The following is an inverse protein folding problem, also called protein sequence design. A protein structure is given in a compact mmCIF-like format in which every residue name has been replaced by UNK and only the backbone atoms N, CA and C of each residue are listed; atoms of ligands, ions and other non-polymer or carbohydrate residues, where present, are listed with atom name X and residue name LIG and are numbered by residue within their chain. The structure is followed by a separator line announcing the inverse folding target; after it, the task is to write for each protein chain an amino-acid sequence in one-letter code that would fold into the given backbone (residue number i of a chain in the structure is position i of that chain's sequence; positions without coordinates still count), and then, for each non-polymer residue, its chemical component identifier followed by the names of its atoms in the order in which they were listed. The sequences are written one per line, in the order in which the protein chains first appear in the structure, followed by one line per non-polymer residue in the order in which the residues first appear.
data_IF_083771200345
#
_entry.id   IF_083771200345
#
_cell.length_a   1.000
_cell.length_b   1.000
_cell.length_c   1.000
_cell.angle_alpha   90.00
_cell.angle_beta   90.00
_cell.angle_gamma   90.00
#
_symmetry.space_group_name_H-M   'P 1'
#
loop_
_entity.id
_entity.type
_entity.pdbx_description
1 polymer ?
#
# COMPACT_ATOMS: atom_id res chain seq x y z
N UNK A 1 -15.96 30.91 25.64
CA UNK A 1 -14.98 30.77 25.20
C UNK A 1 -14.67 29.04 24.65
N UNK A 2 -15.46 29.00 23.54
CA UNK A 2 -15.65 27.49 23.16
C UNK A 2 -14.64 26.81 22.76
N UNK A 3 -14.60 25.88 23.46
CA UNK A 3 -13.58 24.54 23.43
C UNK A 3 -14.23 22.96 23.41
N UNK A 4 -15.11 22.70 23.27
CA UNK A 4 -15.85 21.72 22.56
C UNK A 4 -16.59 20.86 21.47
N UNK A 5 -15.95 21.78 20.52
CA UNK A 5 -16.97 21.29 18.76
C UNK A 5 -15.65 20.34 18.53
N UNK A 6 -14.68 20.36 19.08
CA UNK A 6 -13.68 19.00 18.00
C UNK A 6 -13.61 17.77 18.20
N UNK A 7 -13.93 17.14 19.00
CA UNK A 7 -14.20 16.01 19.67
C UNK A 7 -15.67 15.43 19.07
N UNK A 8 -16.40 16.07 18.82
CA UNK A 8 -17.91 15.32 18.54
C UNK A 8 -18.12 15.10 16.71
N UNK A 9 -17.26 14.39 16.13
CA UNK A 9 -17.33 14.07 14.99
C UNK A 9 -17.83 12.89 15.06
N UNK A 10 -19.22 12.45 15.23
CA UNK A 10 -20.43 11.80 15.00
C UNK A 10 -19.56 10.25 15.02
N UNK A 11 -19.51 9.54 16.21
CA UNK A 11 -19.47 8.66 16.37
C UNK A 11 -21.44 7.36 15.69
N UNK A 12 -21.68 8.42 15.21
CA UNK A 12 -23.38 8.31 15.33
C UNK A 12 -23.90 8.09 13.62
N UNK A 13 -23.15 7.54 12.68
CA UNK A 13 -23.50 6.66 11.27
C UNK A 13 -22.50 6.33 10.70
N UNK A 14 -22.00 5.17 10.91
CA UNK A 14 -20.89 4.50 9.37
C UNK A 14 -21.98 4.07 8.42
N UNK A 15 -22.32 4.94 8.03
CA UNK A 15 -22.63 5.62 6.31
C UNK A 15 -22.04 3.84 6.17
N UNK A 16 -23.22 3.23 5.47
CA UNK A 16 -23.00 2.41 5.05
C UNK A 16 -22.12 2.70 3.24
N UNK A 17 -22.49 3.92 2.89
CA UNK A 17 -21.95 3.96 2.11
C UNK A 17 -20.67 4.06 1.15
N UNK A 18 -20.09 3.30 0.46
CA UNK A 18 -18.41 3.76 0.47
C UNK A 18 -18.09 5.13 0.58
N UNK A 19 -16.86 4.73 0.99
CA UNK A 19 -15.94 5.79 1.70
C UNK A 19 -14.55 5.64 1.38
N UNK A 20 -13.90 6.81 0.94
CA UNK A 20 -12.36 7.00 1.01
C UNK A 20 -11.89 7.76 1.79
N UNK A 21 -10.81 7.74 2.47
CA UNK A 21 -9.81 8.41 3.40
C UNK A 21 -8.37 8.59 3.24
N UNK A 22 -8.08 9.61 3.50
CA UNK A 22 -7.09 9.84 2.68
C UNK A 22 -5.83 10.35 4.28
N UNK A 23 -4.43 9.39 4.18
CA UNK A 23 -3.62 9.87 5.44
C UNK A 23 -3.59 11.73 5.05
N UNK A 24 -3.33 12.30 6.40
CA UNK A 24 -2.62 13.72 6.13
C UNK A 24 -1.50 14.15 6.61
N UNK A 25 -0.57 12.79 7.54
CA UNK A 25 0.50 12.76 7.53
C UNK A 25 0.97 10.91 6.88
N UNK A 26 1.76 11.49 5.85
CA UNK A 26 2.25 10.09 5.31
C UNK A 26 3.23 9.28 6.09
N UNK A 27 2.59 8.32 6.53
CA UNK A 27 3.38 7.59 7.10
C UNK A 27 4.22 6.01 6.20
N UNK A 28 5.71 6.71 5.47
CA UNK A 28 6.38 5.70 5.25
C UNK A 28 6.92 4.61 6.14
N UNK A 29 7.08 3.48 6.02
CA UNK A 29 7.39 2.35 7.18
C UNK A 29 8.38 1.55 6.46
N UNK A 30 8.90 1.02 6.80
CA UNK A 30 10.01 -0.10 6.41
C UNK A 30 9.55 -1.16 6.91
N UNK A 31 9.04 -2.30 6.56
CA UNK A 31 8.78 -3.09 6.58
C UNK A 31 9.81 -4.73 5.95
N UNK A 32 9.78 -5.64 6.98
CA UNK A 32 10.51 -6.64 7.10
C UNK A 32 9.56 -7.77 6.49
N UNK A 33 9.35 -8.17 5.18
CA UNK A 33 8.98 -9.46 5.09
C UNK A 33 9.20 -10.12 4.12
N UNK A 34 8.65 -11.45 3.47
CA UNK A 34 8.95 -12.46 2.80
C UNK A 34 8.45 -12.42 1.19
N UNK A 35 9.52 -12.20 0.34
CA UNK A 35 9.22 -12.51 -1.09
C UNK A 35 8.29 -13.67 -1.45
N UNK A 36 7.42 -13.71 -2.25
CA UNK A 36 6.43 -15.38 -2.32
C UNK A 36 6.80 -15.18 -4.08
N UNK A 37 6.90 -14.22 -5.50
CA UNK A 37 7.72 -14.16 -5.96
C UNK A 37 6.02 -14.50 -6.80
N UNK A 38 4.75 -14.64 -6.33
CA UNK A 38 3.59 -14.48 -7.22
C UNK A 38 3.04 -13.20 -7.16
N UNK A 39 2.85 -13.11 -8.45
CA UNK A 39 1.86 -11.51 -8.75
C UNK A 39 0.68 -11.51 -10.02
N UNK A 40 -0.60 -10.69 -9.99
CA UNK A 40 -1.26 -10.40 -10.03
C UNK A 40 -1.42 -9.20 -10.72
N UNK A 41 -2.20 -8.78 -11.91
CA UNK A 41 -2.45 -7.22 -12.05
C UNK A 41 -3.87 -6.74 -10.72
N UNK A 42 -2.81 -5.22 -10.82
CA UNK A 42 -4.03 -4.87 -9.44
C UNK A 42 -5.12 -4.67 -9.82
N UNK A 43 -5.24 -4.78 -8.31
CA UNK A 43 -7.21 -4.67 -7.63
C UNK A 43 -7.22 -3.18 -8.33
N UNK A 44 -8.70 -2.93 -9.12
CA UNK A 44 -9.37 -2.34 -10.06
C UNK A 44 -9.58 -0.63 -8.40
N UNK A 45 -10.10 -1.12 -7.44
CA UNK A 45 -10.09 0.24 -6.54
C UNK A 45 -8.90 0.27 -5.55
N UNK A 46 -8.01 -0.48 -5.63
CA UNK A 46 -6.65 -0.14 -5.35
C UNK A 46 -5.98 1.04 -6.55
N UNK A 47 -5.78 0.80 -7.31
CA UNK A 47 -5.41 1.41 -8.87
C UNK A 47 -6.01 3.06 -8.50
N UNK A 48 -7.36 2.65 -7.97
CA UNK A 48 -8.25 3.83 -8.50
C UNK A 48 -7.89 4.79 -7.14
N UNK A 49 -7.53 4.18 -5.59
CA UNK A 49 -7.06 5.02 -4.48
C UNK A 49 -5.65 5.69 -4.80
N UNK A 50 -4.71 4.95 -5.56
CA UNK A 50 -3.88 5.69 -6.17
C UNK A 50 -3.83 6.85 -6.90
N UNK A 51 -4.84 6.56 -7.79
CA UNK A 51 -4.90 7.84 -8.44
C UNK A 51 -5.95 9.37 -7.96
N UNK A 52 -6.54 8.96 -7.36
CA UNK A 52 -7.08 9.74 -6.39
C UNK A 52 -6.35 10.74 -5.03
N UNK A 53 -5.08 9.66 -4.12
CA UNK A 53 -4.14 10.02 -3.90
C UNK A 53 -3.48 10.72 -4.31
N UNK A 54 -2.45 10.71 -5.94
CA UNK A 54 -1.92 11.54 -6.46
C UNK A 54 -2.55 12.98 -6.76
N UNK A 55 -3.77 13.00 -6.97
CA UNK A 55 -4.49 14.14 -7.71
C UNK A 55 -4.79 14.99 -5.84
N UNK A 56 -5.40 14.32 -4.94
CA UNK A 56 -5.18 14.47 -3.64
C UNK A 56 -3.74 15.61 -2.89
N UNK A 57 -2.67 14.74 -3.25
CA UNK A 57 -1.62 15.18 -3.00
C UNK A 57 -0.70 16.14 -3.86
N UNK A 58 -0.60 16.13 -4.56
CA UNK A 58 0.42 15.98 -5.35
C UNK A 58 -0.42 16.91 -7.14
N UNK A 59 -1.81 16.90 -6.74
CA UNK A 59 -2.63 17.51 -8.00
C UNK A 59 -2.17 16.90 -9.23
N UNK A 60 -2.08 15.43 -9.10
CA UNK A 60 -1.64 14.82 -10.12
C UNK A 60 -1.81 13.17 -10.16
N UNK A 61 -3.08 12.64 -10.85
CA UNK A 61 -3.32 11.29 -10.93
C UNK A 61 -2.63 10.31 -11.41
N UNK A 62 -1.60 10.78 -12.33
CA UNK A 62 -0.91 10.46 -13.69
C UNK A 62 0.09 9.15 -12.70
N UNK A 63 0.85 9.53 -11.30
CA UNK A 63 1.33 8.35 -10.76
C UNK A 63 0.65 7.02 -10.23
N UNK A 64 -0.42 7.03 -10.67
CA UNK A 64 -1.29 5.50 -10.83
C UNK A 64 -0.92 4.85 -12.02
N UNK A 65 -0.32 5.60 -12.85
CA UNK A 65 0.28 4.80 -14.69
C UNK A 65 1.39 4.04 -14.23
N UNK A 66 1.71 4.29 -12.74
CA UNK A 66 3.36 3.42 -12.87
C UNK A 66 3.27 2.03 -12.28
N UNK A 67 1.67 2.32 -11.40
CA UNK A 67 1.58 1.07 -10.92
C UNK A 67 0.56 -0.21 -11.71
N UNK A 68 0.76 -1.04 -12.39
CA UNK A 68 0.28 -2.44 -12.82
C UNK A 68 -0.24 -3.47 -12.66
N UNK A 69 0.93 -3.84 -11.76
CA UNK A 69 1.05 -5.59 -11.00
C UNK A 69 0.66 -5.13 -9.35
N UNK A 70 0.49 -6.15 -8.58
CA UNK A 70 0.39 -6.69 -7.33
C UNK A 70 1.52 -7.66 -7.12
N UNK A 71 1.96 -7.51 -5.81
CA UNK A 71 3.71 -8.60 -6.04
C UNK A 71 2.72 -9.24 -4.61
N UNK A 72 3.06 -10.67 -4.19
CA UNK A 72 2.52 -11.13 -2.72
C UNK A 72 3.53 -11.33 -2.04
N UNK A 73 3.65 -10.99 -0.76
CA UNK A 73 4.41 -10.80 0.06
C UNK A 73 3.68 -11.02 1.33
N UNK A 74 5.18 -11.95 2.66
CA UNK A 74 4.29 -12.44 3.65
C UNK A 74 4.86 -11.54 4.77
N UNK A 75 4.30 -11.29 6.03
CA UNK A 75 4.65 -10.40 7.28
C UNK A 75 3.69 -11.93 8.26
N UNK A 76 4.76 -12.24 8.94
CA UNK A 76 4.14 -13.55 10.17
C UNK A 76 3.31 -14.31 9.32
N UNK A 77 2.27 -14.59 9.88
CA UNK A 77 1.46 -15.21 8.67
C UNK A 77 0.22 -14.81 7.96
N UNK A 78 0.58 -13.51 8.18
CA UNK A 78 -0.33 -12.69 7.08
C UNK A 78 0.37 -12.63 5.68
N UNK A 79 -0.73 -12.72 4.81
CA UNK A 79 -0.52 -13.14 3.10
C UNK A 79 -0.87 -11.22 2.41
N UNK A 80 0.21 -10.84 2.09
CA UNK A 80 0.27 -9.43 1.86
C UNK A 80 0.28 -9.19 0.34
N UNK A 81 -0.65 -8.79 -1.10
CA UNK A 81 -0.88 -8.52 -2.04
C UNK A 81 -0.87 -6.67 -2.06
N UNK A 82 0.50 -6.61 -2.38
CA UNK A 82 1.04 -4.31 -2.66
C UNK A 82 1.46 -4.42 -3.94
N UNK A 83 0.61 -3.39 -4.45
CA UNK A 83 1.09 -2.49 -5.47
C UNK A 83 2.45 -2.17 -5.12
N UNK A 84 2.81 -2.70 -6.30
CA UNK A 84 4.56 -2.10 -6.81
C UNK A 84 5.41 -1.43 -7.91
N UNK A 85 5.53 -0.04 -7.37
CA UNK A 85 6.21 0.77 -8.73
C UNK A 85 6.36 0.13 -9.58
N UNK A 86 6.00 0.37 -10.70
CA UNK A 86 6.89 -0.70 -12.02
C UNK A 86 7.91 -0.52 -11.99
N UNK A 87 8.71 0.94 -11.69
CA UNK A 87 10.41 0.70 -11.88
C UNK A 87 11.21 -0.33 -11.02
N UNK A 88 10.59 -0.33 -9.60
CA UNK A 88 10.76 -1.09 -8.72
C UNK A 88 10.52 -2.73 -8.99
N UNK A 89 9.53 -2.76 -9.92
CA UNK A 89 9.20 -4.23 -9.87
C UNK A 89 10.15 -4.45 -11.24
N UNK A 90 10.71 -3.97 -11.81
CA UNK A 90 11.58 -4.46 -13.11
C UNK A 90 12.96 -5.02 -12.63
N UNK A 91 13.26 -4.50 -11.25
CA UNK A 91 14.15 -5.27 -10.77
C UNK A 91 14.25 -6.55 -9.81
N UNK A 92 12.65 -6.92 -9.70
CA UNK A 92 12.31 -8.51 -8.82
C UNK A 92 12.95 -9.64 -9.09
N UNK A 93 12.81 -9.49 -10.95
CA UNK A 93 13.76 -11.02 -11.70
C UNK A 93 14.61 -11.39 -11.33
N UNK A 94 15.38 -10.04 -11.02
CA UNK A 94 17.17 -10.33 -10.52
C UNK A 94 17.97 -10.33 -9.81
N UNK A 95 16.89 -9.09 -8.83
CA UNK A 95 17.60 -9.48 -7.61
C UNK A 95 16.83 -10.11 -6.26
N UNK A 96 15.68 -10.55 -6.91
CA UNK A 96 14.58 -11.46 -5.47
C UNK A 96 14.72 -12.44 -5.75
N UNK A 97 14.58 -13.81 -4.81
CA UNK A 97 14.19 -15.01 -5.25
C UNK A 97 13.19 -15.17 -4.24
N UNK A 98 12.39 -16.46 -4.63
CA UNK A 98 10.95 -16.96 -3.93
C UNK A 98 11.35 -16.94 -2.56
N UNK A 99 11.00 -16.52 -1.20
CA UNK A 99 11.47 -17.48 -0.10
C UNK A 99 12.44 -16.44 0.38
N UNK A 100 13.07 -15.22 -0.35
CA UNK A 100 13.99 -14.45 0.25
C UNK A 100 12.89 -13.14 1.14
N UNK A 101 13.74 -12.78 2.16
CA UNK A 101 13.63 -11.65 3.20
C UNK A 101 13.78 -10.47 2.60
N UNK A 102 12.95 -9.70 2.31
CA UNK A 102 13.24 -8.34 2.03
C UNK A 102 12.58 -7.14 2.70
N UNK A 103 13.47 -6.01 2.71
CA UNK A 103 13.14 -4.81 3.79
C UNK A 103 12.30 -4.28 2.31
N UNK A 104 11.04 -3.82 2.67
CA UNK A 104 10.37 -2.33 1.66
C UNK A 104 9.82 -1.31 2.24
N UNK A 105 10.23 -0.53 1.57
CA UNK A 105 9.74 0.96 1.94
C UNK A 105 8.30 0.95 1.09
N UNK A 106 7.18 1.09 2.25
CA UNK A 106 6.21 1.05 2.46
C UNK A 106 5.54 2.81 2.59
N UNK A 107 4.21 3.20 1.70
CA UNK A 107 3.29 4.12 2.20
C UNK A 107 2.14 3.66 2.78
N UNK A 108 1.54 3.92 3.32
CA UNK A 108 0.08 4.08 3.69
C UNK A 108 -0.70 5.41 3.09
N UNK A 109 -1.32 4.74 1.66
CA UNK A 109 -1.83 6.26 1.21
C UNK A 109 -3.23 6.61 1.60
N UNK A 110 -3.67 5.42 1.66
CA UNK A 110 -5.18 5.66 2.49
C UNK A 110 -5.93 4.18 3.02
N UNK A 111 -7.51 4.14 3.02
CA UNK A 111 -7.86 2.96 2.93
C UNK A 111 -9.75 3.86 2.26
N UNK A 112 -10.12 1.99 1.87
CA UNK A 112 -11.55 2.18 1.64
C UNK A 112 -12.52 1.74 2.12
N UNK A 113 -13.58 2.16 2.64
CA UNK A 113 -14.49 1.25 3.24
C UNK A 113 -15.63 1.11 2.53
N UNK A 114 -16.36 -0.33 2.11
CA UNK A 114 -17.56 -0.72 1.81
C UNK A 114 -17.66 -1.74 2.50
N UNK A 115 -18.81 -1.99 2.23
CA UNK A 115 -19.78 -3.21 3.33
C UNK A 115 -19.38 -3.67 4.59
N UNK A 116 -18.91 -2.96 5.82
CA UNK A 116 -17.95 -3.02 6.85
C UNK A 116 -16.38 -3.71 6.75
N UNK A 117 -16.30 -4.02 5.45
CA UNK A 117 -14.73 -3.90 5.42
C UNK A 117 -14.11 -2.49 4.61
N UNK A 118 -12.40 -2.85 5.42
CA UNK A 118 -11.68 -2.05 4.92
C UNK A 118 -10.63 -2.46 3.87
N UNK A 119 -10.64 -2.15 2.80
CA UNK A 119 -9.53 -2.14 1.68
C UNK A 119 -7.83 -0.86 1.84
N UNK A 120 -6.91 -0.99 2.71
CA UNK A 120 -6.02 -0.60 2.78
C UNK A 120 -5.38 -0.33 1.57
N UNK A 121 -5.10 0.94 1.24
CA UNK A 121 -4.25 1.85 -0.10
C UNK A 121 -2.64 1.59 0.63
N UNK A 122 -2.00 0.62 0.45
CA UNK A 122 -0.25 0.71 0.62
C UNK A 122 0.20 0.63 -1.34
N UNK A 123 1.47 1.28 -1.52
CA UNK A 123 2.36 1.49 -1.98
C UNK A 123 3.21 1.14 -1.63
N UNK A 124 3.91 0.29 -2.85
CA UNK A 124 5.41 -0.24 -2.71
C UNK A 124 6.52 0.73 -3.51
N UNK A 125 7.50 1.45 -3.24
CA UNK A 125 8.14 2.29 -3.81
C UNK A 125 9.82 2.66 -3.99
N UNK A 126 10.13 1.42 -2.95
CA UNK A 126 12.07 1.01 -2.78
C UNK A 126 11.68 -0.36 -2.24
N UNK A 127 13.02 -1.16 -2.26
CA UNK A 127 12.70 -2.38 -1.55
C UNK A 127 14.29 -2.65 -1.30
N UNK A 128 14.83 -3.73 -0.44
CA UNK A 128 16.28 -3.85 -0.13
C UNK A 128 15.96 -5.52 -0.07
N UNK A 129 16.67 -6.23 -0.96
CA UNK A 129 17.30 -7.26 -0.58
C UNK A 129 18.03 -7.75 0.74
N UNK A 130 17.50 -8.80 1.91
CA UNK A 130 18.73 -9.29 2.43
C UNK A 130 19.41 -10.51 2.30
N UNK A 131 20.57 -10.37 2.44
CA UNK A 131 21.15 -11.64 2.18
C UNK A 131 20.77 -13.18 2.17
N UNK A 132 20.53 -14.16 1.68
CA UNK A 132 20.27 -15.23 1.87
C UNK A 132 20.97 -15.65 2.84
N UNK A 133 21.16 -16.40 4.08
CA UNK A 133 22.20 -17.06 4.73
C UNK A 133 23.06 -18.22 3.44
N UNK A 134 24.19 -18.18 3.65
CA UNK A 134 25.11 -18.87 2.99
C UNK A 134 25.29 -18.38 1.19
N UNK A 135 24.94 -17.57 0.80
CA UNK A 135 25.82 -16.94 -0.25
C UNK A 135 26.69 -15.72 -0.36
N UNK A 136 28.02 -16.56 0.08
CA UNK A 136 29.67 -15.58 -0.68
C UNK A 136 29.70 -16.05 -1.43
#
# INVERSE_FOLDING_TARGET
MTSDADSMIRGALIDKSPSQHFMGDQRATLAKVIYKGDSRPIDPIRHRLIAEWGMSHMRDSSIAADFHREYLFQEGEKLLWLPVQDTVATFFPKELRRGQPVSLYVMLIGGYYADGVITWAFIVNEFKGEPVAGSS
#
